data_IF_064794257543
#
_entry.id   IF_064794257543
#
_cell.length_a   1.000
_cell.length_b   1.000
_cell.length_c   1.000
_cell.angle_alpha   90.00
_cell.angle_beta   90.00
_cell.angle_gamma   90.00
#
_symmetry.space_group_name_H-M   'P 1'
#
loop_
_entity.id
_entity.type
_entity.pdbx_description
1 polymer ?
#
# COMPACT_ATOMS: atom_id res chain seq x y z
N UNK A 1 23.20 19.39 18.75
CA UNK A 1 23.79 17.62 17.93
C UNK A 1 22.88 16.39 18.64
N UNK A 2 22.34 16.46 19.93
CA UNK A 2 21.70 15.34 20.87
C UNK A 2 20.48 15.40 20.30
N UNK A 3 19.55 16.33 20.82
CA UNK A 3 17.97 16.71 20.08
C UNK A 3 17.81 16.01 18.56
N UNK A 4 18.72 16.91 17.41
CA UNK A 4 18.42 16.37 15.93
C UNK A 4 18.71 14.62 16.18
N UNK A 5 19.91 13.99 17.10
CA UNK A 5 20.16 12.35 16.98
C UNK A 5 18.52 11.81 17.58
N UNK A 6 17.90 12.79 18.35
CA UNK A 6 16.88 11.79 19.16
C UNK A 6 15.74 11.86 17.97
N UNK A 7 15.39 12.77 17.51
CA UNK A 7 14.26 13.26 16.09
C UNK A 7 14.24 11.98 15.39
N UNK A 8 15.42 11.79 14.91
CA UNK A 8 16.12 11.01 13.82
C UNK A 8 15.66 9.57 14.09
N UNK A 9 16.34 9.12 15.44
CA UNK A 9 15.83 8.15 16.12
C UNK A 9 14.42 7.12 16.20
N UNK A 10 13.88 8.95 16.68
CA UNK A 10 12.25 8.66 17.21
C UNK A 10 11.61 8.46 15.57
N UNK A 11 12.06 9.29 14.71
CA UNK A 11 11.16 9.08 12.85
C UNK A 11 11.79 7.59 12.39
N UNK A 12 12.77 7.14 12.80
CA UNK A 12 12.80 5.66 12.39
C UNK A 12 11.59 5.02 13.22
N UNK A 13 11.40 5.05 14.71
CA UNK A 13 10.79 4.34 15.16
C UNK A 13 9.20 4.36 14.99
N UNK A 14 8.75 5.93 14.39
CA UNK A 14 7.49 5.55 14.35
C UNK A 14 7.29 5.72 12.87
N UNK A 15 8.10 5.82 11.71
CA UNK A 15 8.13 5.06 10.52
C UNK A 15 7.68 3.91 10.74
N UNK A 16 8.44 3.04 11.20
CA UNK A 16 8.21 1.57 11.48
C UNK A 16 7.21 0.96 11.89
N UNK A 17 6.52 1.93 13.28
CA UNK A 17 5.18 1.67 13.58
C UNK A 17 3.94 2.27 12.35
N UNK A 18 4.07 2.89 11.98
CA UNK A 18 3.34 3.55 10.83
C UNK A 18 3.27 2.28 9.69
N UNK A 19 4.26 1.78 8.99
CA UNK A 19 4.60 0.57 8.23
C UNK A 19 3.81 -0.62 8.99
N UNK A 20 4.20 -0.93 10.20
CA UNK A 20 3.58 -2.48 10.88
C UNK A 20 2.18 -1.97 10.93
N UNK A 21 1.51 -1.02 11.40
CA UNK A 21 0.35 -0.46 11.41
C UNK A 21 -0.48 -1.02 10.04
N UNK A 22 0.20 -0.40 9.16
CA UNK A 22 -0.12 -0.46 7.93
C UNK A 22 -0.04 -2.21 7.74
N UNK A 23 0.80 -2.99 7.62
CA UNK A 23 0.42 -4.78 7.22
C UNK A 23 -0.38 -5.18 8.29
N UNK A 24 -0.58 -4.83 9.54
CA UNK A 24 -1.81 -5.83 10.17
C UNK A 24 -3.35 -4.65 9.24
N UNK A 25 -3.37 -3.84 9.46
CA UNK A 25 -4.40 -3.28 8.58
C UNK A 25 -4.62 -3.77 7.52
N UNK A 26 -3.86 -3.46 6.34
CA UNK A 26 -4.21 -4.19 5.03
C UNK A 26 -3.85 -5.82 4.73
N UNK A 27 -3.60 -6.60 5.58
CA UNK A 27 -3.07 -7.98 5.45
C UNK A 27 -5.16 -8.44 5.39
N UNK A 28 -6.07 -8.06 5.80
CA UNK A 28 -7.31 -8.23 5.62
C UNK A 28 -7.62 -8.42 3.72
N UNK A 29 -6.71 -7.26 3.32
CA UNK A 29 -7.20 -7.16 1.72
C UNK A 29 -6.41 -8.27 1.25
N UNK A 30 -5.68 -8.93 1.47
CA UNK A 30 -4.92 -9.73 0.83
C UNK A 30 -4.98 -10.79 1.20
N UNK A 31 -5.57 -11.39 2.46
CA UNK A 31 -6.16 -13.38 2.59
C UNK A 31 -7.09 -13.50 2.81
N UNK A 32 -8.44 -12.09 3.09
CA UNK A 32 -9.89 -12.42 3.35
C UNK A 32 -10.16 -13.35 1.72
N UNK A 33 -9.64 -13.46 0.95
CA UNK A 33 -10.36 -13.86 -0.34
C UNK A 33 -9.80 -15.50 -0.41
N UNK A 34 -8.60 -15.75 -0.08
CA UNK A 34 -8.24 -17.31 0.06
C UNK A 34 -9.26 -17.41 0.89
N UNK A 35 -9.13 -17.28 1.97
CA UNK A 35 -9.76 -17.41 3.21
C UNK A 35 -11.22 -18.27 2.96
N UNK A 36 -12.29 -17.20 2.53
CA UNK A 36 -13.11 -16.59 2.15
C UNK A 36 -14.13 -17.87 0.72
N UNK A 37 -12.80 -18.26 -0.07
CA UNK A 37 -13.21 -19.42 -1.05
C UNK A 37 -12.70 -20.52 -0.76
N UNK A 38 -11.90 -20.69 0.94
CA UNK A 38 -11.68 -22.15 1.10
C UNK A 38 -10.48 -22.92 0.28
N UNK A 39 -9.45 -21.67 -0.53
CA UNK A 39 -8.41 -22.18 -1.29
C UNK A 39 -7.24 -22.42 0.06
N UNK A 40 -7.18 -21.27 0.79
CA UNK A 40 -6.34 -21.79 2.06
C UNK A 40 -6.75 -21.84 3.65
N UNK A 41 -6.46 -22.27 4.52
CA UNK A 41 -6.10 -22.27 5.80
C UNK A 41 -5.69 -21.05 6.39
N UNK A 42 -6.33 -20.11 7.38
CA UNK A 42 -5.57 -18.92 7.69
C UNK A 42 -4.36 -18.81 7.86
N UNK A 43 -3.56 -20.07 8.66
CA UNK A 43 -2.20 -20.02 8.72
C UNK A 43 -1.52 -20.11 7.49
N UNK A 44 -1.92 -20.75 6.34
CA UNK A 44 -1.46 -20.81 5.53
C UNK A 44 -1.13 -19.68 4.40
N UNK A 45 -2.12 -19.01 4.55
CA UNK A 45 -2.53 -17.61 3.94
C UNK A 45 -1.22 -16.39 4.67
N UNK A 46 -1.44 -16.41 6.04
CA UNK A 46 -0.54 -15.47 6.28
C UNK A 46 1.22 -15.83 6.03
N UNK A 47 1.27 -17.05 6.16
CA UNK A 47 2.37 -17.83 6.31
C UNK A 47 3.02 -17.16 4.48
N UNK A 48 2.41 -17.23 3.48
CA UNK A 48 2.70 -17.47 1.88
C UNK A 48 2.44 -15.89 1.94
N UNK A 49 1.67 -15.22 2.31
CA UNK A 49 1.32 -13.47 2.46
C UNK A 49 2.77 -13.02 2.97
N UNK A 50 3.28 -13.25 3.84
CA UNK A 50 4.41 -12.70 5.03
C UNK A 50 5.44 -12.95 3.89
N UNK A 51 6.08 -14.10 3.48
CA UNK A 51 7.05 -14.46 2.70
C UNK A 51 7.05 -12.95 1.18
N UNK A 52 5.94 -13.23 1.00
CA UNK A 52 5.88 -12.48 -0.36
C UNK A 52 5.60 -11.33 -0.34
N UNK A 53 5.27 -11.06 0.80
CA UNK A 53 4.70 -9.21 1.35
C UNK A 53 6.25 -8.46 1.86
N UNK A 54 7.23 -9.52 2.30
CA UNK A 54 8.85 -9.31 2.39
C UNK A 54 9.33 -9.06 1.26
N UNK A 55 8.88 -9.78 0.26
CA UNK A 55 9.97 -10.02 -1.24
C UNK A 55 9.76 -8.52 -2.02
N UNK A 56 8.63 -8.31 -1.92
CA UNK A 56 7.59 -6.91 -2.23
C UNK A 56 8.75 -5.99 -2.57
N UNK A 57 8.98 -5.11 -1.25
CA UNK A 57 10.00 -4.42 -0.94
C UNK A 57 11.17 -4.44 -1.62
N UNK A 58 11.92 -5.83 -1.53
CA UNK A 58 13.25 -5.96 -1.62
C UNK A 58 13.97 -6.33 -2.86
N UNK A 59 12.79 -6.70 -3.78
CA UNK A 59 12.72 -6.94 -5.35
C UNK A 59 11.69 -5.93 -6.41
N UNK A 60 11.18 -5.37 -5.61
CA UNK A 60 10.20 -4.19 -6.59
C UNK A 60 10.35 -2.82 -6.90
N UNK A 61 11.88 -2.50 -6.75
CA UNK A 61 12.62 -1.16 -6.22
C UNK A 61 12.39 -0.05 -5.81
N UNK A 62 12.15 1.42 -6.13
CA UNK A 62 12.03 2.27 -5.22
C UNK A 62 11.79 3.53 -5.70
N UNK A 63 10.75 3.15 -6.89
CA UNK A 63 10.28 3.89 -7.72
C UNK A 63 8.62 4.89 -6.78
N UNK A 64 8.08 4.35 -6.10
CA UNK A 64 6.99 4.96 -4.76
C UNK A 64 7.62 5.43 -4.09
N UNK A 65 9.45 5.32 -3.34
CA UNK A 65 9.41 5.48 -2.45
C UNK A 65 10.54 6.86 -2.47
N UNK A 66 10.98 7.09 -3.98
CA UNK A 66 11.25 8.45 -4.90
C UNK A 66 9.74 9.43 -5.13
N UNK A 67 8.67 8.48 -5.05
CA UNK A 67 7.57 9.91 -5.00
C UNK A 67 7.25 10.49 -4.01
N UNK A 68 6.75 9.53 -3.15
CA UNK A 68 6.51 9.61 -1.65
C UNK A 68 7.97 10.58 -0.86
N UNK A 69 8.96 10.41 -1.02
CA UNK A 69 9.87 10.73 -0.10
C UNK A 69 10.13 12.50 -0.96
N UNK A 70 9.69 12.40 -1.90
CA UNK A 70 9.98 14.27 -2.61
C UNK A 70 8.58 15.13 -2.74
N UNK A 71 7.26 14.66 -2.48
CA UNK A 71 6.43 15.60 -2.91
C UNK A 71 5.95 16.62 -1.80
N UNK A 72 7.43 16.53 -0.34
CA UNK A 72 7.46 17.95 0.17
C UNK A 72 8.51 18.32 0.13
N UNK A 73 8.68 19.36 0.47
CA UNK A 73 10.28 20.16 0.52
C UNK A 73 10.46 20.87 1.77
N UNK A 74 11.17 20.53 2.61
CA UNK A 74 11.81 20.66 3.99
C UNK A 74 13.30 21.08 4.00
N UNK A 75 13.76 20.54 3.63
CA UNK A 75 15.51 21.12 3.48
C UNK A 75 15.81 22.61 3.39
N UNK A 76 15.12 23.19 3.35
CA UNK A 76 15.37 24.43 3.61
C UNK A 76 15.14 25.52 4.81
N UNK A 77 14.46 24.27 5.74
CA UNK A 77 14.04 24.91 6.55
C UNK A 77 14.76 24.20 7.55
N UNK A 78 14.67 25.07 9.69
CA UNK A 78 15.71 23.81 10.40
C UNK A 78 15.88 22.38 10.51
N UNK A 79 16.39 21.63 10.92
CA UNK A 79 16.29 20.57 10.44
C UNK A 79 15.50 19.80 11.54
N UNK A 80 15.52 20.31 12.41
CA UNK A 80 14.68 19.98 13.71
C UNK A 80 13.70 20.18 13.34
N UNK A 81 12.83 21.33 13.46
CA UNK A 81 11.85 21.39 12.86
C UNK A 81 11.13 20.66 11.70
N UNK A 82 11.60 20.54 10.64
CA UNK A 82 11.51 19.51 9.37
C UNK A 82 10.80 18.88 10.31
N UNK A 83 12.13 17.64 10.66
CA UNK A 83 11.54 16.29 11.49
C UNK A 83 10.31 16.11 12.19
N UNK A 84 10.33 17.44 12.83
CA UNK A 84 8.67 17.02 13.66
C UNK A 84 7.40 17.13 12.82
N UNK A 85 7.61 18.32 11.92
CA UNK A 85 6.59 18.10 10.99
C UNK A 85 6.01 16.74 10.37
N UNK A 86 7.66 16.10 9.82
CA UNK A 86 6.69 14.72 9.58
C UNK A 86 6.84 13.59 10.30
N UNK A 87 7.49 13.63 11.60
CA UNK A 87 6.75 12.99 12.73
C UNK A 87 5.20 13.06 12.98
N UNK A 88 4.50 14.62 13.50
CA UNK A 88 2.94 15.22 13.44
C UNK A 88 2.35 14.60 12.23
N UNK A 89 2.52 14.64 11.17
CA UNK A 89 2.21 13.94 10.01
C UNK A 89 1.70 12.50 10.03
N UNK A 90 2.80 11.45 10.60
CA UNK A 90 3.08 10.63 10.89
C UNK A 90 2.20 9.62 11.65
N UNK A 91 2.12 10.66 12.52
CA UNK A 91 1.56 10.14 13.88
C UNK A 91 0.30 10.31 13.87
N UNK A 92 -0.75 11.24 13.05
CA UNK A 92 -2.11 11.96 12.35
C UNK A 92 -2.70 10.42 11.71
N UNK A 93 -1.57 9.56 10.87
CA UNK A 93 -2.01 9.09 9.74
C UNK A 93 -2.12 7.25 10.83
N UNK A 94 -0.76 7.57 11.47
CA UNK A 94 -1.18 6.14 12.94
C UNK A 94 -2.61 6.24 13.26
N UNK A 95 -2.73 6.71 14.33
CA UNK A 95 -4.28 7.69 14.60
C UNK A 95 -5.11 7.02 14.06
N UNK A 96 -5.12 7.44 13.04
CA UNK A 96 -6.35 7.57 11.54
C UNK A 96 -6.33 5.91 11.42
N UNK A 97 -5.24 5.23 11.33
CA UNK A 97 -4.90 3.57 10.98
C UNK A 97 -5.73 2.82 12.29
N UNK A 98 -5.33 3.24 13.74
CA UNK A 98 -5.34 2.81 14.67
C UNK A 98 -6.92 2.96 15.05
N UNK A 99 -7.60 4.18 14.93
CA UNK A 99 -9.01 4.68 15.12
C UNK A 99 -9.54 3.95 13.98
N UNK A 100 -9.77 3.66 12.89
CA UNK A 100 -10.40 2.87 11.63
C UNK A 100 -10.19 1.62 12.41
N UNK A 101 -9.05 0.40 12.66
CA UNK A 101 -8.41 -0.88 12.54
C UNK A 101 -9.62 -1.12 13.73
N UNK A 102 -9.53 -0.17 15.07
CA UNK A 102 -10.31 -0.26 16.16
C UNK A 102 -11.80 -0.91 16.14
N UNK A 103 -12.54 0.60 15.03
CA UNK A 103 -13.49 0.45 14.37
C UNK A 103 -14.01 -0.69 13.54
N UNK A 104 -12.95 -1.54 13.13
CA UNK A 104 -13.19 -2.79 12.11
C UNK A 104 -13.38 -1.75 10.90
N UNK A 105 -13.32 -0.45 10.27
CA UNK A 105 -13.65 -0.02 9.10
C UNK A 105 -12.40 -0.78 8.21
N UNK A 106 -12.89 -1.14 6.86
CA UNK A 106 -11.50 -1.10 5.94
C UNK A 106 -10.97 0.43 5.56
N UNK A 107 -10.03 1.09 5.65
CA UNK A 107 -9.52 2.47 5.73
C UNK A 107 -8.21 2.77 4.67
N UNK A 108 -7.90 3.02 4.03
CA UNK A 108 -6.78 3.28 2.80
C UNK A 108 -5.77 4.07 3.93
N UNK A 109 -4.76 3.08 4.13
CA UNK A 109 -3.32 3.97 4.96
C UNK A 109 -2.48 4.65 4.05
N UNK A 110 -3.04 4.60 2.53
CA UNK A 110 -2.00 5.59 2.00
C UNK A 110 -2.83 6.87 2.15
N UNK A 111 -4.01 7.12 1.69
CA UNK A 111 -4.62 8.52 2.06
C UNK A 111 -4.55 8.54 3.47
N UNK A 112 -4.46 7.97 4.47
CA UNK A 112 -4.05 8.60 5.74
C UNK A 112 -2.90 9.28 6.11
N UNK A 113 -1.40 8.79 5.42
CA UNK A 113 -0.30 9.16 4.83
C UNK A 113 -0.02 10.59 4.36
N UNK A 114 -0.58 10.43 3.06
CA UNK A 114 -0.75 12.01 2.25
C UNK A 114 -1.02 12.76 2.96
N UNK A 115 -2.76 12.36 3.21
CA UNK A 115 -3.10 13.50 3.99
C UNK A 115 -2.68 14.03 5.56
N UNK A 116 -2.20 13.25 6.18
CA UNK A 116 -1.11 13.31 7.67
C UNK A 116 -0.26 14.60 7.12
N UNK A 117 0.52 13.80 5.89
CA UNK A 117 1.96 14.51 5.49
C UNK A 117 1.42 15.68 4.90
N UNK A 118 0.67 15.91 4.12
CA UNK A 118 0.09 17.47 3.81
C UNK A 118 -0.23 17.96 4.54
N UNK A 119 -1.21 17.62 5.41
CA UNK A 119 -1.83 18.39 6.74
C UNK A 119 -0.72 19.33 7.56
N UNK A 120 0.00 18.35 7.70
CA UNK A 120 1.17 18.91 8.72
C UNK A 120 2.20 20.12 8.13
N UNK A 121 2.71 19.76 6.74
CA UNK A 121 3.32 20.54 6.00
C UNK A 121 2.54 22.15 5.72
N UNK A 122 1.38 21.81 5.25
CA UNK A 122 0.67 23.18 4.85
C UNK A 122 0.56 24.19 6.68
N UNK A 123 -0.22 23.72 7.76
CA UNK A 123 -0.02 23.93 8.82
C UNK A 123 1.23 24.83 9.21
N UNK A 124 2.25 23.95 9.36
CA UNK A 124 3.49 24.32 10.10
C UNK A 124 4.35 25.69 8.85
N UNK A 125 4.49 24.82 7.86
CA UNK A 125 5.31 25.49 6.42
C UNK A 125 4.49 26.44 5.33
N UNK A 126 3.69 26.35 5.68
CA UNK A 126 2.60 26.25 4.27
C UNK A 126 2.56 25.68 3.06
N UNK A 127 1.88 26.42 2.34
CA UNK A 127 1.42 25.77 0.98
C UNK A 127 2.35 25.33 -0.25
N UNK A 128 3.81 26.41 -0.36
CA UNK A 128 4.60 26.45 -0.99
C UNK A 128 5.72 25.32 -0.86
N UNK A 129 5.73 24.50 0.28
CA UNK A 129 6.37 23.37 0.56
C UNK A 129 5.94 22.02 0.14
N UNK A 130 4.62 21.90 -0.36
CA UNK A 130 3.72 21.09 -0.86
C UNK A 130 4.27 21.19 -2.34
N UNK A 131 4.74 20.19 -3.11
CA UNK A 131 4.69 19.73 -4.11
C UNK A 131 3.26 19.50 -5.01
N UNK A 132 2.71 20.36 -5.23
CA UNK A 132 1.33 19.94 -6.02
C UNK A 132 1.54 19.28 -7.15
N UNK A 133 2.31 19.89 -7.96
CA UNK A 133 2.45 19.22 -9.64
C UNK A 133 1.68 20.14 -10.90
N UNK A 134 0.58 20.53 -10.09
CA UNK A 134 -0.72 21.18 -11.46
C UNK A 134 0.00 21.55 -12.65
N UNK A 135 1.42 22.54 -12.72
CA UNK A 135 2.04 23.73 -13.21
C UNK A 135 2.50 22.27 -14.60
N UNK A 136 3.13 21.73 -13.81
CA UNK A 136 3.98 20.16 -14.34
C UNK A 136 2.99 19.40 -15.69
N UNK A 137 1.82 19.31 -15.07
CA UNK A 137 1.00 18.49 -15.70
C UNK A 137 -0.20 19.28 -16.67
N UNK A 138 -0.20 20.40 -16.68
CA UNK A 138 -0.84 21.14 -17.29
C UNK A 138 0.14 21.91 -18.62
N UNK A 139 1.77 22.42 -18.06
CA UNK A 139 2.35 22.80 -18.82
C UNK A 139 3.26 21.81 -19.72
N UNK A 140 3.66 20.56 -18.78
CA UNK A 140 4.34 19.95 -19.71
C UNK A 140 4.13 18.37 -19.93
N UNK A 141 3.04 18.36 -19.31
CA UNK A 141 2.09 16.79 -19.16
C UNK A 141 3.28 15.88 -18.14
N UNK A 142 3.80 16.49 -17.41
CA UNK A 142 4.32 15.62 -16.61
C UNK A 142 3.56 15.28 -14.74
N UNK A 143 3.92 14.32 -14.80
CA UNK A 143 3.10 13.87 -13.67
C UNK A 143 3.84 13.49 -12.24
N UNK A 144 4.08 14.98 -11.50
CA UNK A 144 4.90 14.81 -10.31
C UNK A 144 4.08 15.05 -9.24
N UNK A 145 5.02 15.15 -8.44
CA UNK A 145 4.61 15.74 -6.38
C UNK A 145 3.27 14.99 -6.10
N UNK A 146 2.39 15.79 -5.51
CA UNK A 146 0.89 15.34 -4.71
C UNK A 146 -0.27 15.10 -6.47
N UNK A 147 -0.31 15.67 -7.10
CA UNK A 147 -0.87 15.74 -8.67
C UNK A 147 -0.83 13.76 -9.24
N UNK A 148 0.78 13.24 -8.86
CA UNK A 148 0.75 11.97 -9.58
C UNK A 148 0.21 11.07 -8.38
N UNK A 149 -0.08 11.38 -7.15
CA UNK A 149 -0.47 10.61 -5.73
C UNK A 149 -1.82 10.52 -6.30
N UNK A 150 -2.09 11.70 -6.62
CA UNK A 150 -3.69 12.02 -5.85
C UNK A 150 -4.73 11.26 -7.74
N UNK A 151 -4.32 11.36 -8.43
CA UNK A 151 -4.44 10.90 -9.30
C UNK A 151 -4.36 9.02 -9.29
N UNK A 152 -3.50 8.49 -9.32
CA UNK A 152 -3.14 7.41 -8.61
C UNK A 152 -3.88 6.56 -7.54
N UNK A 153 -4.23 7.33 -6.87
CA UNK A 153 -5.65 7.15 -5.61
C UNK A 153 -7.07 6.98 -6.56
N UNK A 154 -7.12 8.01 -6.99
CA UNK A 154 -8.16 8.01 -8.13
C UNK A 154 -8.68 6.79 -9.01
N UNK A 155 -7.30 7.18 -9.70
CA UNK A 155 -7.36 6.31 -10.71
C UNK A 155 -7.43 4.82 -10.67
N UNK A 156 -6.56 4.65 -9.75
CA UNK A 156 -6.33 3.03 -9.57
C UNK A 156 -7.48 1.93 -9.33
N UNK A 157 -8.38 2.49 -8.22
CA UNK A 157 -9.69 1.67 -8.05
C UNK A 157 -10.90 1.98 -9.69
N UNK A 158 -10.83 2.77 -10.40
CA UNK A 158 -11.35 2.70 -11.59
C UNK A 158 -10.73 1.44 -12.54
N UNK A 159 -9.35 1.46 -12.53
CA UNK A 159 -8.75 0.51 -12.97
C UNK A 159 -8.65 -1.11 -12.54
N UNK A 160 -8.57 -0.94 -11.19
CA UNK A 160 -9.10 -2.44 -10.81
C UNK A 160 -10.51 -2.75 -10.95
N UNK A 161 -11.61 -1.56 -11.22
CA UNK A 161 -12.91 -2.39 -11.44
C UNK A 161 -12.86 -3.28 -13.20
N UNK A 162 -12.16 -1.95 -14.07
CA UNK A 162 -11.99 -2.37 -15.00
C UNK A 162 -11.47 -3.98 -15.38
N UNK A 163 -10.30 -3.92 -14.88
CA UNK A 163 -9.64 -5.08 -15.07
C UNK A 163 -10.35 -6.34 -13.93
N UNK A 164 -10.82 -6.35 -13.03
CA UNK A 164 -11.63 -7.12 -12.41
C UNK A 164 -13.09 -7.53 -13.48
N UNK A 165 -13.70 -6.39 -14.05
CA UNK A 165 -14.72 -6.88 -15.06
C UNK A 165 -14.04 -7.78 -16.43
N UNK A 166 -13.11 -7.28 -16.79
CA UNK A 166 -12.47 -8.13 -17.92
C UNK A 166 -11.76 -8.98 -17.89
N UNK A 167 -10.97 -9.56 -16.33
CA UNK A 167 -10.88 -10.87 -16.28
C UNK A 167 -11.80 -11.83 -16.01
N UNK A 168 -12.74 -11.69 -15.32
CA UNK A 168 -13.73 -12.39 -15.08
C UNK A 168 -14.69 -13.08 -16.42
N UNK A 169 -15.05 -11.75 -16.87
CA UNK A 169 -15.39 -12.02 -18.27
C UNK A 169 -14.53 -12.85 -19.07
N UNK A 170 -13.43 -12.84 -18.67
CA UNK A 170 -12.76 -13.62 -19.76
C UNK A 170 -12.66 -14.97 -19.31
N UNK A 171 -12.29 -15.13 -18.07
CA UNK A 171 -12.71 -16.73 -17.35
C UNK A 171 -13.74 -16.74 -17.82
N UNK A 172 -14.95 -16.65 -17.83
CA UNK A 172 -16.18 -17.06 -17.95
C UNK A 172 -16.34 -17.68 -19.63
N UNK A 173 -15.93 -17.00 -20.47
CA UNK A 173 -15.26 -17.51 -21.56
C UNK A 173 -14.84 -18.66 -21.12
N UNK A 174 -13.62 -18.62 -21.69
CA UNK A 174 -12.61 -19.66 -20.82
C UNK A 174 -13.04 -20.89 -20.82
N UNK A 175 -13.94 -20.65 -19.20
CA UNK A 175 -14.04 -21.64 -18.66
C UNK A 175 -15.83 -22.18 -18.46
N UNK A 176 -16.13 -21.67 -19.70
CA UNK A 176 -17.60 -22.22 -20.02
C UNK A 176 -18.43 -23.36 -20.24
N UNK A 177 -17.36 -24.31 -20.69
CA UNK A 177 -17.72 -25.97 -20.44
C UNK A 177 -17.22 -26.74 -19.21
N UNK A 178 -16.47 -25.60 -18.36
CA UNK A 178 -15.63 -26.19 -17.11
C UNK A 178 -16.94 -27.25 -16.58
N UNK A 179 -16.22 -28.09 -15.89
CA UNK A 179 -16.34 -29.31 -14.82
C UNK A 179 -16.31 -28.88 -13.63
N UNK A 180 -17.32 -29.33 -11.97
CA UNK A 180 -17.08 -28.66 -10.62
C UNK A 180 -15.66 -28.69 -10.23
N UNK A 181 -14.85 -29.94 -10.85
CA UNK A 181 -13.92 -30.78 -10.11
C UNK A 181 -12.83 -29.43 -10.68
N UNK A 182 -13.04 -28.34 -11.43
CA UNK A 182 -11.94 -27.26 -11.86
C UNK A 182 -11.83 -26.42 -10.49
N UNK A 183 -12.93 -25.77 -9.67
CA UNK A 183 -12.56 -25.94 -8.33
C UNK A 183 -11.65 -25.85 -7.38
N UNK A 184 -10.91 -27.49 -7.41
CA UNK A 184 -9.60 -27.91 -7.12
C UNK A 184 -8.65 -27.22 -7.19
N UNK A 185 -8.57 -27.13 -8.78
CA UNK A 185 -7.58 -26.77 -9.30
C UNK A 185 -7.65 -24.72 -9.27
N UNK A 186 -8.59 -24.35 -9.52
CA UNK A 186 -8.76 -23.09 -9.08
C UNK A 186 -8.51 -22.60 -7.45
N UNK A 187 -8.52 -23.23 -6.62
CA UNK A 187 -8.15 -23.40 -5.52
C UNK A 187 -6.72 -23.39 -5.23
N UNK A 188 -5.83 -24.35 -5.94
CA UNK A 188 -4.50 -24.33 -5.76
C UNK A 188 -3.86 -23.08 -6.73
N UNK A 189 -4.28 -22.44 -7.91
CA UNK A 189 -3.73 -21.73 -8.03
C UNK A 189 -4.03 -20.23 -7.67
N UNK A 190 -4.70 -20.23 -6.46
CA UNK A 190 -5.04 -19.14 -5.58
C UNK A 190 -3.60 -19.17 -5.17
N UNK A 191 -2.85 -19.52 -4.96
CA UNK A 191 -1.39 -20.00 -3.87
C UNK A 191 -0.20 -19.13 -4.86
N UNK A 192 -0.28 -19.16 -6.28
CA UNK A 192 0.30 -18.50 -6.85
C UNK A 192 -0.22 -16.54 -6.95
N UNK A 193 -1.51 -16.38 -7.03
CA UNK A 193 -2.28 -15.53 -7.17
C UNK A 193 -2.38 -14.28 -5.70
N UNK A 194 -2.33 -15.13 -4.60
CA UNK A 194 -2.13 -14.69 -3.66
C UNK A 194 -0.58 -13.90 -3.42
N UNK A 195 -0.32 -15.18 -3.47
CA UNK A 195 1.73 -14.93 -3.43
C UNK A 195 1.57 -13.87 -4.67
N UNK A 196 1.23 -13.22 -5.71
CA UNK A 196 1.75 -12.73 -6.53
C UNK A 196 0.75 -11.30 -6.27
N UNK A 197 0.10 -11.08 -5.75
CA UNK A 197 -1.09 -9.76 -4.80
C UNK A 197 -0.11 -9.48 -3.62
N UNK A 198 0.28 -10.06 -2.72
CA UNK A 198 1.27 -10.03 -1.34
C UNK A 198 2.56 -9.15 -2.06
N UNK A 199 3.28 -10.00 -2.89
CA UNK A 199 4.57 -9.61 -3.52
C UNK A 199 4.07 -8.02 -4.11
N UNK A 200 3.07 -7.54 -4.90
CA UNK A 200 2.66 -6.18 -5.29
C UNK A 200 2.42 -5.24 -4.30
N UNK A 201 1.66 -5.71 -3.22
CA UNK A 201 1.05 -5.12 -1.95
C UNK A 201 2.65 -4.34 -1.48
N UNK A 202 3.28 -5.04 -0.79
CA UNK A 202 5.09 -5.04 -0.30
C UNK A 202 5.61 -4.23 -1.25
N UNK A 203 5.40 -4.47 -2.62
CA UNK A 203 6.75 -3.50 -3.21
C UNK A 203 5.82 -2.14 -3.51
N UNK A 204 4.26 -1.34 -2.91
CA UNK A 204 4.32 -1.04 -3.05
C UNK A 204 3.76 -0.13 -1.86
N UNK A 205 3.52 -0.28 -0.80
CA UNK A 205 3.12 0.22 0.19
C UNK A 205 4.73 -0.04 1.39
N UNK A 206 5.05 -0.72 1.81
CA UNK A 206 6.34 -0.52 2.26
C UNK A 206 7.42 0.68 1.90
N UNK A 207 7.23 0.85 0.45
CA UNK A 207 8.35 1.68 -0.62
C UNK A 207 7.74 3.31 0.47
N UNK A 208 6.37 3.34 0.50
CA UNK A 208 6.00 4.60 1.11
C UNK A 208 6.47 4.59 1.97
N UNK A 209 6.55 3.76 3.18
CA UNK A 209 7.59 4.03 4.47
C UNK A 209 9.08 4.36 4.10
N UNK A 210 9.34 3.66 3.39
CA UNK A 210 10.94 3.78 3.06
C UNK A 210 11.00 4.95 2.20
N UNK A 211 9.76 5.61 1.77
CA UNK A 211 10.90 6.94 1.53
C UNK A 211 9.91 8.33 2.08
N UNK A 212 9.17 7.52 3.22
CA UNK A 212 9.07 9.07 4.52
C UNK A 212 10.70 8.33 5.46
N UNK A 213 10.92 7.53 5.18
CA UNK A 213 12.31 6.97 6.39
C UNK A 213 13.53 7.59 6.06
N UNK A 214 13.58 7.43 4.55
CA UNK A 214 14.43 8.15 3.38
C UNK A 214 14.82 9.83 3.81
N UNK A 215 13.60 10.31 3.38
CA UNK A 215 13.21 12.10 3.72
C UNK A 215 14.00 12.09 4.92
N UNK A 216 13.61 10.99 6.14
CA UNK A 216 13.60 12.03 7.71
C UNK A 216 15.23 12.03 7.76
N UNK A 217 16.19 10.87 7.29
CA UNK A 217 17.33 10.86 7.08
C UNK A 217 18.22 11.81 6.56
N UNK A 218 17.61 12.25 5.19
CA UNK A 218 18.02 13.70 4.59
C UNK A 218 17.88 14.56 5.74
N UNK A 219 16.84 15.14 6.00
CA UNK A 219 16.30 16.27 6.58
C UNK A 219 17.28 16.25 8.18
N UNK A 220 17.46 15.07 8.58
CA UNK A 220 18.40 14.97 9.93
C UNK A 220 19.79 14.93 9.54
N UNK A 221 20.18 15.04 8.38
CA UNK A 221 21.65 14.88 7.80
C UNK A 221 22.46 13.79 7.82
N UNK A 222 21.64 12.51 8.07
CA UNK A 222 22.57 11.43 8.25
C UNK A 222 22.68 10.65 6.88
N UNK A 223 22.03 11.33 5.49
CA UNK A 223 22.40 10.81 4.40
C UNK A 223 22.77 12.10 3.27
N UNK A 224 23.33 12.33 2.62
CA UNK A 224 23.25 14.10 1.92
C UNK A 224 22.45 13.68 0.53
N UNK A 225 21.97 12.40 0.18
CA UNK A 225 21.27 12.53 -0.97
C UNK A 225 20.16 11.35 -0.88
N UNK A 226 18.90 11.58 -1.51
CA UNK A 226 17.59 10.83 -1.71
C UNK A 226 18.31 9.51 -2.54
N UNK A 227 18.44 8.54 -1.25
CA UNK A 227 18.84 6.98 -1.85
C UNK A 227 18.55 6.32 -0.85
N UNK A 228 17.73 5.50 -1.36
CA UNK A 228 16.62 4.55 -0.35
C UNK A 228 18.30 3.70 0.17
N UNK A 229 18.75 3.81 1.52
CA UNK A 229 19.63 2.51 1.80
C UNK A 229 18.74 0.98 1.78
N UNK A 230 19.52 0.54 1.83
CA UNK A 230 19.26 -1.08 2.15
C UNK A 230 19.40 -1.63 3.33
N UNK A 231 19.53 -1.06 4.64
CA UNK A 231 19.16 -1.34 6.03
C UNK A 231 17.21 -0.50 5.71
N UNK A 232 17.44 0.23 5.27
CA UNK A 232 15.28 1.09 5.37
C UNK A 232 14.43 0.14 4.61
N UNK A 233 15.20 -0.38 3.16
CA UNK A 233 14.60 -1.14 2.79
C UNK A 233 13.95 -2.59 3.58
N UNK A 234 14.78 -3.08 4.02
CA UNK A 234 14.54 -4.43 5.00
C UNK A 234 14.20 -4.01 6.29
N UNK A 235 14.63 -2.82 7.19
CA UNK A 235 13.70 -2.50 8.38
C UNK A 235 11.95 -2.71 7.57
N UNK A 236 11.86 -1.28 6.70
CA UNK A 236 10.28 -1.36 6.64
C UNK A 236 9.90 -2.85 5.68
N UNK A 237 10.01 -3.47 4.78
CA UNK A 237 10.06 -4.73 4.58
C UNK A 237 9.75 -5.85 5.97
N UNK A 238 10.64 -5.91 6.86
CA UNK A 238 10.38 -6.22 7.79
C UNK A 238 9.29 -6.00 8.85
N UNK A 239 9.08 -4.30 9.35
CA UNK A 239 8.14 -4.16 10.23
C UNK A 239 6.68 -4.25 9.55
N UNK A 240 6.32 -4.09 8.05
CA UNK A 240 5.15 -4.18 7.02
C UNK A 240 4.96 -5.76 7.21
N UNK A 241 5.90 -7.05 6.68
CA UNK A 241 5.83 -8.31 7.19
C UNK A 241 4.99 -8.67 8.64
N UNK A 242 5.68 -8.24 9.79
CA UNK A 242 5.34 -8.24 11.14
C UNK A 242 4.09 -7.63 11.26
N UNK A 243 3.91 -6.86 10.79
CA UNK A 243 2.37 -6.39 11.23
C UNK A 243 1.07 -6.96 10.06
N UNK A 244 1.89 -7.50 8.99
CA UNK A 244 1.07 -8.48 8.18
C UNK A 244 0.62 -10.08 8.78
N UNK A 245 1.56 -10.53 9.48
CA UNK A 245 1.49 -11.83 10.55
C UNK A 245 0.88 -11.51 11.69
N UNK A 246 1.13 -10.35 12.15
CA UNK A 246 -0.06 -9.75 13.33
C UNK A 246 -1.46 -10.05 13.10
N UNK A 247 -1.42 -10.07 11.63
CA UNK A 247 -3.27 -9.94 11.23
C UNK A 247 -4.14 -8.66 11.24
N UNK A 248 -4.89 -8.78 11.01
CA UNK A 248 -6.36 -7.57 10.53
C UNK A 248 -7.52 -8.21 11.02
N UNK A 249 -7.75 -9.34 12.24
CA UNK A 249 -9.22 -10.29 12.06
C UNK A 249 -10.22 -9.69 12.43
N UNK A 250 -10.06 -8.26 12.95
CA UNK A 250 -11.45 -7.84 12.85
C UNK A 250 -11.72 -7.25 11.55
N UNK A 251 -10.88 -6.64 10.70
CA UNK A 251 -10.72 -6.07 9.44
C UNK A 251 -11.63 -7.52 8.69
N UNK A 252 -11.05 -8.47 8.95
CA UNK A 252 -11.18 -10.08 8.27
C UNK A 252 -12.47 -10.21 8.18
N UNK A 253 -12.89 -10.03 9.39
CA UNK A 253 -14.54 -10.27 9.91
C UNK A 253 -15.20 -9.28 9.10
N UNK A 254 -15.07 -8.34 8.91
CA UNK A 254 -16.02 -7.45 8.30
C UNK A 254 -15.88 -7.37 6.62
N UNK A 255 -15.01 -8.12 6.06
CA UNK A 255 -14.54 -7.49 4.57
C UNK A 255 -14.97 -9.21 4.14
N UNK A 256 -15.02 -10.14 4.88
CA UNK A 256 -15.13 -11.60 4.92
C UNK A 256 -16.31 -12.17 3.86
N UNK A 257 -17.91 -11.38 4.37
CA UNK A 257 -18.98 -11.30 4.44
C UNK A 257 -20.02 -10.49 3.67
N UNK A 258 -19.08 -9.18 3.60
CA UNK A 258 -20.17 -8.69 3.50
C UNK A 258 -20.25 -7.89 1.82
N UNK A 259 -19.69 -8.13 0.91
CA UNK A 259 -19.51 -7.96 -0.71
C UNK A 259 -20.05 -8.78 -1.70
N UNK A 260 -19.94 -9.71 -1.33
CA UNK A 260 -20.08 -11.07 -2.16
C UNK A 260 -20.11 -12.36 -1.86
N UNK A 261 -21.07 -13.85 -2.33
CA UNK A 261 -20.11 -14.92 -1.90
C UNK A 261 -19.42 -15.37 -2.99
N UNK A 262 -17.84 -14.99 -2.43
CA UNK A 262 -16.99 -15.39 -3.27
C UNK A 262 -16.64 -16.75 -3.41
N UNK A 263 -16.86 -16.95 -4.97
CA UNK A 263 -16.44 -18.45 -5.83
C UNK A 263 -15.06 -18.54 -5.76
N UNK A 264 -14.13 -19.53 -5.58
CA UNK A 264 -13.11 -19.57 -5.96
C UNK A 264 -12.24 -18.98 -7.24
N UNK A 265 -13.42 -19.32 -8.30
CA UNK A 265 -12.94 -18.41 -9.48
C UNK A 265 -13.34 -16.90 -9.52
N UNK A 266 -13.81 -16.02 -8.57
CA UNK A 266 -14.06 -14.92 -7.93
C UNK A 266 -12.74 -14.43 -7.76
N UNK A 267 -12.62 -15.13 -6.84
CA UNK A 267 -11.58 -15.02 -5.57
C UNK A 267 -9.87 -14.92 -6.80
N UNK A 268 -9.27 -16.15 -7.45
CA UNK A 268 -8.27 -15.95 -8.35
C UNK A 268 -8.29 -14.56 -8.85
N UNK A 269 -10.02 -14.87 -9.99
CA UNK A 269 -9.48 -12.97 -10.33
C UNK A 269 -9.87 -11.88 -9.90
N UNK A 270 -10.31 -11.92 -8.84
CA UNK A 270 -9.79 -10.97 -8.04
C UNK A 270 -8.26 -10.13 -7.67
N UNK A 271 -7.97 -11.59 -7.21
CA UNK A 271 -5.91 -11.52 -6.92
C UNK A 271 -5.60 -11.35 -8.03
N UNK A 272 -5.79 -11.76 -9.19
CA UNK A 272 -5.41 -11.15 -10.34
C UNK A 272 -5.45 -10.05 -11.17
N UNK A 273 -6.62 -9.89 -10.91
CA UNK A 273 -6.54 -8.18 -11.18
C UNK A 273 -6.34 -6.88 -10.16
N UNK A 274 -6.32 -6.64 -8.54
CA UNK A 274 -5.65 -6.08 -8.09
C UNK A 274 -4.56 -6.37 -7.95
N UNK A 275 -3.58 -7.65 -8.49
CA UNK A 275 -2.63 -7.76 -8.04
C UNK A 275 -1.79 -7.01 -9.07
N UNK A 276 -2.02 -6.90 -10.40
CA UNK A 276 -1.41 -6.82 -11.79
C UNK A 276 -2.02 -5.13 -11.77
N UNK A 277 -3.24 -4.44 -11.10
CA UNK A 277 -2.94 -3.29 -11.39
C UNK A 277 -1.96 -2.57 -9.96
N UNK A 278 -2.00 -3.18 -8.52
CA UNK A 278 -1.01 -2.17 -7.94
C UNK A 278 0.57 -2.71 -8.12
N UNK A 279 0.80 -3.93 -8.82
CA UNK A 279 2.25 -4.30 -9.72
C UNK A 279 2.46 -2.80 -10.49
N UNK A 280 1.66 -2.98 -11.29
CA UNK A 280 1.87 -1.71 -12.43
C UNK A 280 1.88 -0.47 -12.25
N UNK A 281 1.07 0.07 -11.12
CA UNK A 281 1.22 0.82 -10.10
C UNK A 281 2.81 1.15 -9.57
N UNK A 282 2.94 0.02 -8.84
CA UNK A 282 4.37 0.65 -7.93
C UNK A 282 5.93 0.26 -9.44
N UNK A 283 5.43 -0.40 -10.24
CA UNK A 283 6.65 0.03 -11.38
C UNK A 283 7.17 1.12 -11.86
N UNK A 284 5.53 2.19 -12.13
CA UNK A 284 5.51 3.60 -12.49
C UNK A 284 5.78 4.63 -11.48
N UNK A 285 6.42 4.11 -10.34
CA UNK A 285 6.44 4.85 -9.22
C UNK A 285 4.93 5.19 -8.33
N UNK A 286 3.91 4.86 -8.99
CA UNK A 286 2.30 5.45 -8.50
C UNK A 286 2.04 5.14 -7.07
N UNK A 287 1.80 5.79 -5.43
CA UNK A 287 1.64 4.89 -4.80
C UNK A 287 -0.03 5.28 -4.75
N UNK A 288 -0.40 3.66 -4.78
CA UNK A 288 -2.15 3.21 -4.75
C UNK A 288 -2.95 2.92 -3.42
N UNK A 289 -4.15 2.58 -3.34
CA UNK A 289 -4.80 2.47 -2.21
C UNK A 289 -4.96 0.80 -2.20
N UNK A 290 -4.24 0.33 -2.02
CA UNK A 290 -4.41 -1.52 -2.37
C UNK A 290 -5.79 -1.78 -1.53
N UNK A 291 -6.40 -1.28 -0.29
CA UNK A 291 -7.32 -1.64 -0.10
C UNK A 291 -8.57 -0.89 -1.38
N UNK A 292 -8.92 -0.32 -1.69
CA UNK A 292 -9.67 0.13 -2.97
C UNK A 292 -10.14 -0.13 -4.24
N UNK A 293 -8.30 -0.44 -4.73
CA UNK A 293 -7.55 -1.53 -6.11
C UNK A 293 -8.63 -3.12 -6.00
N UNK A 294 -8.31 -3.57 -4.41
CA UNK A 294 -9.25 -4.67 -4.46
C UNK A 294 -10.65 -4.74 -4.42
N UNK A 295 -11.13 -3.41 -3.32
CA UNK A 295 -12.56 -3.29 -3.12
C UNK A 295 -13.09 -3.67 -4.34
N UNK A 296 -12.65 -2.76 -5.83
CA UNK A 296 -13.12 -2.23 -6.60
C UNK A 296 -13.22 -3.20 -7.77
N UNK A 297 -11.90 -4.30 -7.56
CA UNK A 297 -12.04 -5.19 -8.60
C UNK A 297 -12.97 -6.32 -8.32
N UNK A 298 -13.15 -6.49 -6.97
CA UNK A 298 -14.20 -7.46 -6.55
C UNK A 298 -15.78 -6.80 -7.05
N UNK A 299 -15.59 -5.69 -7.29
CA UNK A 299 -17.01 -4.99 -7.62
C UNK A 299 -17.02 -5.28 -9.31
N UNK A 300 -15.83 -5.32 -10.02
CA UNK A 300 -16.14 -5.01 -11.13
C UNK A 300 -16.09 -7.04 -12.03
N UNK A 301 -15.79 -8.02 -10.90
CA UNK A 301 -15.96 -9.05 -11.08
C UNK A 301 -17.86 -9.32 -10.96
N UNK A 302 -18.53 -8.75 -10.15
CA UNK A 302 -19.76 -8.92 -9.71
C UNK A 302 -20.35 -8.27 -10.51
N UNK A 303 -20.02 -7.40 -11.98
CA UNK A 303 -20.33 -6.57 -13.05
C UNK A 303 -20.77 -7.04 -14.05
N UNK A 304 -19.99 -8.03 -13.70
CA UNK A 304 -19.68 -8.60 -15.24
C UNK A 304 -20.52 -10.00 -15.50
#
# INVERSE_FOLDING_TARGET
METLTVLVVLAVVVVLLFDYTNGFHDAANIVATVIASRAMQPVQAVLIVGVFEFLGPVLGGTAVANTIGKFVHLEDLPAAFSLVVVLSGLSGAIVWNLLTWWRGIPSSSSHALVGGLIGAVVMAAGQDHVVWGFTELFGRGHLTGVTKVILALVLSPLVGFAAGYLIHRLSGLVFRAARPTLNRHLRKAQYATAAALAFSHGANDAQKSMGILTLALVLGGRIDTFAVPTWVMLACATAMTLGTLSGGWRIVRTLGFAIYRVRPLHALNSQLASGGVVFAASMIGAPVSTTHVVATSIMGIGAS
#
